data_IF_526751798968
#
_entry.id   IF_526751798968
#
_cell.length_a   1.000
_cell.length_b   1.000
_cell.length_c   1.000
_cell.angle_alpha   90.00
_cell.angle_beta   90.00
_cell.angle_gamma   90.00
#
_symmetry.space_group_name_H-M   'P 1'
#
loop_
_entity.id
_entity.type
_entity.pdbx_description
1 polymer ?
#
# COMPACT_ATOMS: atom_id res chain seq x y z
N UNK A 1 16.71 10.98 10.46
CA UNK A 1 17.10 10.73 9.12
C UNK A 1 18.58 10.83 8.74
N UNK A 2 19.10 9.47 7.97
CA UNK A 2 20.28 9.83 6.99
C UNK A 2 20.45 10.03 5.85
N UNK A 3 19.12 10.68 5.31
CA UNK A 3 18.38 10.82 3.74
C UNK A 3 19.68 12.02 3.32
N UNK A 4 20.67 11.97 2.94
CA UNK A 4 21.86 12.88 2.72
C UNK A 4 23.05 13.30 1.18
N UNK A 5 21.93 12.11 0.53
CA UNK A 5 22.25 11.81 -1.01
C UNK A 5 23.98 10.79 -1.45
N UNK A 6 24.37 10.31 0.31
CA UNK A 6 26.16 10.17 0.11
C UNK A 6 26.52 9.18 -0.87
N UNK A 7 27.44 9.05 -2.01
CA UNK A 7 27.94 8.79 -2.47
C UNK A 7 29.10 7.92 -2.46
N UNK A 8 29.41 6.54 -3.03
CA UNK A 8 30.83 6.07 -2.89
C UNK A 8 30.48 4.65 -2.47
N UNK A 9 31.57 3.56 -1.40
CA UNK A 9 31.09 2.76 -0.85
C UNK A 9 30.98 2.57 0.48
N UNK A 10 30.84 2.17 1.15
CA UNK A 10 30.48 1.58 2.86
C UNK A 10 31.94 1.55 2.97
N UNK A 11 32.89 3.09 3.90
CA UNK A 11 34.26 2.54 4.21
C UNK A 11 34.75 1.27 4.77
N UNK A 12 36.05 1.09 4.75
CA UNK A 12 36.67 0.05 5.14
C UNK A 12 37.46 0.62 6.90
N UNK A 13 37.49 -1.08 7.63
CA UNK A 13 37.49 -0.26 9.19
C UNK A 13 36.30 -0.76 10.15
N UNK A 14 35.36 -1.28 9.21
CA UNK A 14 34.15 -0.98 10.51
C UNK A 14 34.36 -2.29 11.31
N UNK A 15 34.88 -3.24 11.03
CA UNK A 15 35.36 -4.21 12.28
C UNK A 15 36.52 -3.82 13.33
N UNK A 16 36.80 -2.43 13.39
CA UNK A 16 37.41 -1.90 14.28
C UNK A 16 36.53 -1.34 15.31
N UNK A 17 35.66 -1.32 15.26
CA UNK A 17 34.73 -0.51 15.77
C UNK A 17 33.65 -1.39 16.86
N UNK A 18 34.34 -2.13 17.83
CA UNK A 18 33.65 -2.84 18.76
C UNK A 18 32.85 -2.89 19.72
N UNK A 19 32.57 -1.32 20.44
CA UNK A 19 31.89 -0.56 20.64
C UNK A 19 30.91 -0.27 20.24
N UNK A 20 30.31 -0.42 18.76
CA UNK A 20 29.69 0.35 17.73
C UNK A 20 28.33 -0.38 18.35
N UNK A 21 27.03 0.88 18.67
CA UNK A 21 25.91 0.36 19.00
C UNK A 21 24.84 0.53 18.04
N UNK A 22 24.83 1.86 16.75
CA UNK A 22 24.13 1.90 15.81
C UNK A 22 25.05 2.37 14.80
N UNK A 23 24.66 1.42 13.60
CA UNK A 23 25.23 2.12 12.10
C UNK A 23 23.83 2.56 11.17
N UNK A 24 23.73 3.43 10.71
CA UNK A 24 22.71 4.22 9.92
C UNK A 24 23.62 4.70 8.49
N UNK A 25 22.92 4.33 7.74
CA UNK A 25 23.63 4.67 6.05
C UNK A 25 22.34 4.62 5.53
N UNK A 26 21.23 4.34 5.78
CA UNK A 26 19.79 4.20 5.02
C UNK A 26 19.69 5.90 3.72
N UNK A 27 18.87 5.44 3.46
CA UNK A 27 18.75 6.82 1.96
C UNK A 27 19.78 7.81 1.35
N UNK A 28 20.95 6.66 0.71
CA UNK A 28 21.84 7.50 0.50
C UNK A 28 21.51 7.07 -1.00
N UNK A 29 23.21 6.90 -1.87
CA UNK A 29 23.31 6.25 -3.17
C UNK A 29 24.56 5.86 -2.90
N UNK A 30 25.03 4.87 -1.58
CA UNK A 30 25.87 4.04 -1.42
C UNK A 30 25.68 3.02 -2.59
N UNK A 31 26.85 2.48 -3.06
CA UNK A 31 27.15 1.78 -3.91
C UNK A 31 28.29 0.52 -3.15
N UNK A 32 28.27 -0.74 -3.71
CA UNK A 32 28.83 -2.24 -3.43
C UNK A 32 30.14 -1.88 -4.00
N UNK A 33 31.54 -2.76 -3.22
CA UNK A 33 33.24 -3.03 -3.33
C UNK A 33 32.97 -4.04 -3.83
N UNK A 34 33.86 -4.42 -4.55
CA UNK A 34 34.88 -5.43 -4.92
C UNK A 34 33.20 -6.64 -5.08
N UNK A 35 34.28 -7.91 -5.58
CA UNK A 35 33.09 -8.79 -5.63
C UNK A 35 32.28 -9.68 -5.02
N UNK A 36 32.68 -9.61 -3.41
CA UNK A 36 31.25 -9.53 -2.79
C UNK A 36 30.03 -8.70 -2.25
N UNK A 37 30.44 -7.42 -2.58
CA UNK A 37 29.88 -6.00 -2.29
C UNK A 37 29.43 -5.78 -1.24
N UNK A 38 29.29 -6.81 -0.30
CA UNK A 38 28.89 -6.62 0.80
C UNK A 38 29.39 -7.40 2.07
N UNK A 39 30.86 -7.26 1.94
CA UNK A 39 31.92 -7.65 2.59
C UNK A 39 32.00 -6.59 4.06
N UNK A 40 31.33 -5.61 4.12
CA UNK A 40 31.24 -4.52 5.25
C UNK A 40 30.48 -5.55 5.81
N UNK A 41 29.61 -6.09 5.90
CA UNK A 41 28.64 -7.19 6.69
C UNK A 41 29.55 -8.17 7.52
N UNK A 42 30.54 -8.34 6.83
CA UNK A 42 31.09 -9.60 7.47
C UNK A 42 32.23 -8.69 8.63
N UNK A 43 32.63 -7.62 8.28
CA UNK A 43 33.16 -6.12 9.04
C UNK A 43 32.74 -6.32 10.51
N UNK A 44 31.51 -6.23 10.58
CA UNK A 44 30.14 -5.93 11.67
C UNK A 44 30.30 -6.93 12.48
N UNK A 45 31.13 -8.02 12.19
CA UNK A 45 31.02 -9.17 13.55
C UNK A 45 31.36 -8.98 14.68
N UNK A 46 31.91 -8.00 14.55
CA UNK A 46 33.07 -7.75 15.94
C UNK A 46 32.48 -6.72 16.95
N UNK A 47 31.39 -5.79 16.07
CA UNK A 47 30.31 -5.04 16.87
C UNK A 47 29.50 -5.39 17.76
N UNK A 48 30.02 -5.98 19.19
CA UNK A 48 29.49 -6.91 20.05
C UNK A 48 28.24 -6.35 20.43
N UNK A 49 27.90 -5.06 20.39
CA UNK A 49 26.97 -4.03 21.17
C UNK A 49 26.32 -3.14 19.99
N UNK A 50 26.57 -3.78 18.66
CA UNK A 50 25.20 -3.57 17.86
C UNK A 50 23.92 -3.85 17.63
N UNK A 51 23.33 -2.65 18.13
CA UNK A 51 21.10 -3.23 18.27
C UNK A 51 20.76 -2.73 17.11
N UNK A 52 21.41 -1.49 16.38
CA UNK A 52 20.57 -0.77 15.41
C UNK A 52 21.29 -0.76 13.89
N UNK A 53 21.42 -1.50 12.49
CA UNK A 53 21.94 -1.81 11.41
C UNK A 53 20.69 -0.94 10.66
N UNK A 54 21.01 -0.05 9.78
CA UNK A 54 20.12 0.08 8.80
C UNK A 54 21.41 0.63 7.28
N UNK A 55 20.92 0.17 6.48
CA UNK A 55 21.83 0.40 5.01
C UNK A 55 20.11 0.44 3.75
N UNK A 56 19.21 0.56 4.42
CA UNK A 56 18.40 0.88 3.08
C UNK A 56 18.05 1.44 2.66
N UNK A 57 17.04 1.51 1.61
CA UNK A 57 17.51 3.12 0.25
C UNK A 57 18.95 3.55 -0.25
N UNK A 58 19.64 2.77 -0.70
CA UNK A 58 20.86 2.73 -0.92
C UNK A 58 20.97 1.99 -1.95
N UNK A 59 22.42 2.28 -3.39
CA UNK A 59 22.48 0.85 -4.08
C UNK A 59 23.29 -0.26 -3.98
N UNK A 60 23.27 -0.59 -3.05
CA UNK A 60 24.19 -1.71 -2.59
C UNK A 60 23.37 -3.44 -3.07
N UNK A 61 24.17 -3.76 -3.90
CA UNK A 61 23.75 -5.07 -4.59
C UNK A 61 24.96 -6.40 -3.76
N UNK A 62 24.31 -7.59 -4.44
CA UNK A 62 25.32 -8.50 -4.09
C UNK A 62 24.30 -9.61 -3.27
N UNK A 63 24.88 -11.43 -3.02
CA UNK A 63 24.03 -11.91 -2.32
C UNK A 63 24.34 -11.50 -0.67
N UNK A 64 22.95 -11.83 0.43
CA UNK A 64 23.18 -11.65 1.77
C UNK A 64 24.32 -12.85 2.06
N UNK A 65 25.09 -12.33 2.84
CA UNK A 65 26.51 -13.43 3.28
C UNK A 65 25.74 -14.03 4.28
N UNK A 66 25.83 -15.50 4.68
CA UNK A 66 25.79 -15.94 6.06
C UNK A 66 26.33 -15.57 7.14
N UNK A 67 27.60 -15.19 6.60
CA UNK A 67 27.73 -13.71 7.81
C UNK A 67 27.11 -13.08 8.80
N UNK A 68 26.16 -12.62 7.68
CA UNK A 68 24.55 -12.07 8.78
C UNK A 68 24.20 -12.52 9.76
N UNK A 69 24.43 -13.99 10.43
CA UNK A 69 23.71 -14.70 11.82
C UNK A 69 24.54 -14.47 12.10
N UNK A 70 25.95 -13.79 12.35
CA UNK A 70 27.83 -13.89 13.02
C UNK A 70 27.54 -12.43 13.50
N UNK A 71 26.15 -11.53 13.00
CA UNK A 71 26.24 -10.21 13.79
C UNK A 71 25.66 -10.36 15.16
N UNK A 72 26.05 -9.25 15.65
CA UNK A 72 25.51 -8.73 17.37
C UNK A 72 24.37 -9.88 17.67
N UNK A 73 24.56 -10.37 18.29
CA UNK A 73 23.50 -10.94 19.62
C UNK A 73 22.08 -10.42 20.17
N UNK A 74 22.96 -8.80 20.10
CA UNK A 74 21.63 -7.66 20.85
C UNK A 74 21.45 -7.02 19.77
N UNK A 75 21.27 -7.65 18.30
CA UNK A 75 20.76 -6.96 17.03
C UNK A 75 19.47 -6.62 17.59
N UNK A 76 18.46 -5.41 17.52
CA UNK A 76 17.40 -5.82 17.37
C UNK A 76 16.43 -5.19 15.86
N UNK A 77 17.09 -4.37 15.63
CA UNK A 77 16.57 -3.53 14.62
C UNK A 77 17.86 -3.64 13.28
N UNK A 78 17.25 -4.11 11.76
CA UNK A 78 17.71 -4.59 10.69
C UNK A 78 17.05 -4.18 9.52
N UNK A 79 17.45 -2.82 8.87
CA UNK A 79 16.93 -2.39 7.89
C UNK A 79 18.14 -2.37 6.76
N UNK A 80 17.48 -3.15 5.64
CA UNK A 80 18.04 -3.41 4.37
C UNK A 80 17.41 -3.21 2.90
N UNK A 81 15.44 -3.12 3.57
CA UNK A 81 15.12 -2.67 1.82
C UNK A 81 15.38 -1.47 1.14
N UNK A 82 14.96 -1.96 -0.06
CA UNK A 82 15.24 -0.74 -1.33
C UNK A 82 16.68 -0.92 -1.44
N UNK A 83 17.10 -2.01 -2.54
CA UNK A 83 18.85 -2.03 -2.11
C UNK A 83 18.52 -3.47 -3.62
N UNK A 84 19.52 -3.35 -4.15
CA UNK A 84 19.55 -4.67 -5.11
C UNK A 84 20.01 -5.98 -5.02
N UNK A 85 19.90 -6.23 -3.55
CA UNK A 85 20.10 -7.59 -3.11
C UNK A 85 19.42 -8.67 -3.50
N UNK A 86 20.27 -9.87 -3.81
CA UNK A 86 20.20 -10.83 -4.89
C UNK A 86 20.20 -12.26 -4.39
N UNK A 87 19.78 -13.46 -4.84
CA UNK A 87 19.93 -14.84 -4.43
C UNK A 87 19.07 -15.31 -3.35
N UNK A 88 19.26 -16.09 -1.99
CA UNK A 88 18.41 -16.34 -1.36
C UNK A 88 18.66 -15.44 0.26
N UNK A 89 17.77 -15.78 1.16
CA UNK A 89 17.67 -14.90 2.15
C UNK A 89 18.65 -16.24 3.07
N UNK A 90 19.73 -16.40 3.69
CA UNK A 90 20.59 -17.29 4.40
C UNK A 90 19.84 -17.79 5.93
N UNK A 91 19.82 -19.19 5.92
CA UNK A 91 19.25 -19.61 6.94
C UNK A 91 19.95 -18.94 8.46
N UNK A 92 21.33 -18.79 8.40
CA UNK A 92 21.75 -18.18 9.30
C UNK A 92 21.18 -16.69 9.91
N UNK A 93 20.10 -16.18 9.51
CA UNK A 93 19.19 -15.16 10.06
C UNK A 93 18.48 -15.62 10.84
N UNK A 94 18.23 -16.77 11.29
CA UNK A 94 17.30 -17.06 12.39
C UNK A 94 18.61 -17.07 13.57
N UNK A 95 19.51 -17.15 13.64
CA UNK A 95 20.29 -16.52 14.52
C UNK A 95 20.54 -15.60 15.67
N UNK A 96 19.81 -14.56 14.41
CA UNK A 96 19.68 -12.94 15.32
C UNK A 96 18.61 -12.92 16.55
N UNK A 97 18.29 -13.42 17.57
CA UNK A 97 17.37 -13.72 18.36
C UNK A 97 16.94 -12.45 18.79
N UNK A 98 17.25 -11.33 19.10
CA UNK A 98 17.26 -10.46 19.64
C UNK A 98 16.80 -9.30 18.94
N UNK A 99 16.71 -9.79 17.58
CA UNK A 99 15.80 -8.98 16.61
C UNK A 99 14.11 -8.78 16.86
N UNK A 100 13.70 -7.42 16.62
CA UNK A 100 12.36 -7.01 17.00
C UNK A 100 11.67 -6.65 15.22
N UNK A 101 12.22 -6.58 14.72
CA UNK A 101 12.72 -5.92 12.95
C UNK A 101 13.08 -6.56 12.43
N UNK A 102 12.84 -7.35 10.99
CA UNK A 102 13.50 -7.46 10.04
C UNK A 102 12.81 -6.87 8.75
N UNK A 103 13.84 -6.08 7.89
CA UNK A 103 12.97 -5.41 6.39
C UNK A 103 14.31 -5.46 5.36
N UNK A 104 13.60 -6.43 4.67
CA UNK A 104 14.69 -6.87 3.29
C UNK A 104 13.59 -6.31 2.00
N UNK A 105 12.25 -5.53 2.14
CA UNK A 105 11.44 -5.26 1.49
C UNK A 105 12.35 -4.42 0.08
N UNK A 106 11.65 -4.60 -1.37
CA UNK A 106 11.97 -3.80 -2.66
C UNK A 106 13.61 -4.01 -2.53
N UNK A 107 13.83 -5.36 -2.94
CA UNK A 107 14.95 -6.00 -3.75
C UNK A 107 14.88 -6.37 -4.32
N UNK A 108 15.47 -7.89 -5.15
CA UNK A 108 15.45 -8.31 -6.27
C UNK A 108 15.98 -9.82 -5.60
N UNK A 109 15.63 -10.61 -4.46
CA UNK A 109 15.43 -11.52 -3.44
C UNK A 109 14.58 -12.61 -3.91
N UNK A 110 15.05 -14.10 -4.40
CA UNK A 110 14.67 -15.36 -4.71
C UNK A 110 14.70 -16.19 -4.11
N UNK A 111 14.10 -17.19 -3.89
CA UNK A 111 14.06 -18.72 -3.13
C UNK A 111 13.00 -18.70 -2.12
N UNK A 112 12.90 -19.80 -1.30
CA UNK A 112 11.84 -19.34 -0.08
C UNK A 112 12.17 -18.75 0.93
N UNK A 113 10.64 -18.47 1.93
CA UNK A 113 11.46 -18.27 3.13
C UNK A 113 12.12 -19.13 4.13
N UNK A 114 12.91 -18.53 4.51
CA UNK A 114 13.69 -20.03 5.50
C UNK A 114 13.11 -20.21 6.58
N UNK A 115 12.50 -21.57 7.06
CA UNK A 115 12.51 -21.82 8.60
C UNK A 115 12.81 -21.49 9.25
N UNK A 116 13.89 -21.22 9.65
CA UNK A 116 14.70 -20.21 10.48
C UNK A 116 14.27 -18.75 11.04
N UNK A 117 14.00 -18.12 10.04
CA UNK A 117 12.81 -17.12 10.40
C UNK A 117 12.15 -17.17 11.67
N UNK A 118 11.43 -18.22 11.57
CA UNK A 118 10.72 -18.80 12.74
C UNK A 118 11.19 -18.93 14.39
N UNK A 119 12.51 -18.39 14.00
CA UNK A 119 13.02 -18.73 15.35
C UNK A 119 13.17 -17.53 15.88
N UNK A 120 13.10 -16.01 14.99
CA UNK A 120 12.63 -14.82 16.01
C UNK A 120 12.07 -14.62 16.98
N UNK A 121 12.00 -15.24 17.94
CA UNK A 121 10.64 -14.73 18.62
C UNK A 121 10.50 -13.70 19.20
N UNK A 122 11.09 -12.70 18.87
CA UNK A 122 11.27 -11.33 19.15
C UNK A 122 10.42 -10.04 18.30
N UNK A 123 10.46 -11.03 17.56
CA UNK A 123 10.29 -10.26 16.24
C UNK A 123 8.69 -9.86 16.21
N UNK A 124 8.61 -8.26 15.63
CA UNK A 124 7.47 -7.47 15.64
C UNK A 124 6.97 -6.96 14.41
N UNK A 125 8.07 -6.68 13.63
CA UNK A 125 7.53 -6.54 12.02
C UNK A 125 8.70 -7.47 11.00
N UNK A 126 8.19 -7.63 10.01
CA UNK A 126 9.06 -8.79 9.17
C UNK A 126 8.49 -7.88 7.70
N UNK A 127 9.44 -7.68 7.13
CA UNK A 127 8.98 -6.47 5.74
C UNK A 127 10.07 -7.83 4.62
N UNK A 128 8.96 -8.56 3.97
CA UNK A 128 9.61 -9.14 2.67
C UNK A 128 9.21 -8.65 1.19
N UNK A 129 8.57 -7.63 1.25
CA UNK A 129 7.49 -7.36 -0.10
C UNK A 129 8.82 -6.73 -1.20
N UNK A 130 7.99 -6.80 -2.32
CA UNK A 130 8.64 -6.23 -3.75
C UNK A 130 9.97 -7.20 -3.95
N UNK A 131 9.77 -8.57 -3.96
CA UNK A 131 11.05 -9.40 -4.27
C UNK A 131 10.48 -10.64 -5.42
N UNK A 132 10.97 -11.35 -5.54
CA UNK A 132 10.98 -12.44 -6.07
C UNK A 132 11.02 -13.59 -5.42
N UNK A 133 10.57 -13.57 -4.19
CA UNK A 133 10.34 -14.85 -3.19
C UNK A 133 9.44 -16.08 -3.67
N UNK A 134 9.64 -16.90 -3.41
CA UNK A 134 8.67 -18.07 -4.38
C UNK A 134 8.38 -19.45 -2.75
N UNK A 135 7.68 -20.23 -4.11
CA UNK A 135 7.39 -21.14 -2.74
C UNK A 135 6.30 -21.29 -1.57
N UNK A 136 6.25 -21.94 -0.65
CA UNK A 136 4.91 -21.75 0.20
C UNK A 136 4.87 -21.11 1.42
N UNK A 137 4.45 -20.04 1.83
CA UNK A 137 4.87 -19.74 2.94
C UNK A 137 4.86 -20.64 4.40
N UNK A 138 6.19 -20.64 5.28
CA UNK A 138 5.83 -21.61 6.56
C UNK A 138 5.45 -21.81 7.22
N UNK A 139 5.04 -22.54 7.31
CA UNK A 139 4.42 -22.95 8.92
C UNK A 139 5.37 -22.38 10.37
N UNK A 140 6.28 -22.45 10.23
CA UNK A 140 7.20 -21.77 11.31
C UNK A 140 7.43 -20.45 11.56
N UNK A 141 6.56 -19.54 10.64
CA UNK A 141 5.86 -18.54 10.82
C UNK A 141 5.18 -17.89 11.93
N UNK A 142 4.19 -19.01 12.20
CA UNK A 142 3.41 -19.23 13.46
C UNK A 142 4.07 -19.10 14.80
N UNK A 143 5.18 -19.26 14.86
CA UNK A 143 5.76 -19.08 15.89
C UNK A 143 6.22 -17.82 16.50
N UNK A 144 5.98 -16.76 15.70
CA UNK A 144 6.49 -15.28 15.75
C UNK A 144 5.26 -14.56 16.30
N UNK A 145 5.13 -15.14 18.06
CA UNK A 145 3.53 -14.64 18.84
C UNK A 145 3.58 -13.26 18.82
N UNK A 146 4.78 -12.67 19.12
CA UNK A 146 5.39 -10.79 19.28
C UNK A 146 5.04 -10.33 17.72
N UNK A 147 4.66 -10.53 17.19
CA UNK A 147 4.80 -9.92 15.27
C UNK A 147 3.13 -8.88 15.44
N UNK A 148 3.49 -7.78 15.46
CA UNK A 148 2.15 -6.90 15.13
C UNK A 148 2.22 -6.86 13.51
N UNK A 149 3.11 -6.42 12.35
CA UNK A 149 3.02 -6.23 10.61
C UNK A 149 3.70 -7.78 10.34
N UNK A 150 2.99 -8.16 9.22
CA UNK A 150 3.93 -8.57 8.25
C UNK A 150 3.51 -8.24 7.02
N UNK A 151 4.51 -7.90 5.90
CA UNK A 151 4.02 -7.62 4.43
C UNK A 151 4.99 -8.37 3.92
N UNK A 152 4.40 -9.85 2.82
CA UNK A 152 5.18 -10.36 2.24
C UNK A 152 4.49 -9.90 0.85
N UNK A 153 3.58 -9.21 0.81
CA UNK A 153 3.12 -8.56 -0.50
C UNK A 153 4.13 -8.33 -1.96
N UNK A 154 3.76 -8.30 -3.40
CA UNK A 154 4.41 -8.61 -4.06
C UNK A 154 5.99 -9.29 -4.24
N UNK A 155 5.09 -10.61 -4.39
CA UNK A 155 6.16 -11.59 -4.45
C UNK A 155 5.45 -12.99 -5.32
N UNK A 156 6.12 -13.96 -5.44
CA UNK A 156 5.87 -15.24 -5.70
C UNK A 156 5.01 -16.34 -5.32
N UNK A 157 4.84 -16.04 -4.12
CA UNK A 157 4.45 -16.84 -2.95
C UNK A 157 3.32 -17.92 -3.61
N UNK A 158 3.03 -19.12 -3.59
CA UNK A 158 2.22 -20.22 -3.76
C UNK A 158 1.43 -21.00 -2.90
N UNK A 159 0.88 -21.53 -2.65
CA UNK A 159 -0.11 -22.42 -2.13
C UNK A 159 -1.33 -21.91 -0.72
N UNK A 160 -1.65 -22.28 0.30
CA UNK A 160 -2.84 -21.93 0.69
C UNK A 160 -1.77 -20.76 2.01
N UNK A 161 -2.62 -20.13 2.63
CA UNK A 161 -2.52 -19.35 3.74
C UNK A 161 -2.19 -20.65 4.58
N UNK A 162 -1.10 -20.07 5.99
CA UNK A 162 -1.22 -21.27 6.71
C UNK A 162 -2.09 -21.50 7.70
N UNK A 163 -2.57 -22.77 8.16
CA UNK A 163 -3.23 -22.35 9.58
C UNK A 163 -2.34 -21.71 11.08
N UNK A 164 -1.02 -22.14 10.74
CA UNK A 164 -0.26 -21.80 11.66
C UNK A 164 -0.32 -20.23 12.28
N UNK A 165 -1.03 -19.62 11.00
CA UNK A 165 -0.75 -17.96 11.67
C UNK A 165 -2.25 -17.40 12.63
N UNK A 166 -2.54 -18.61 12.83
CA UNK A 166 -3.44 -18.35 13.61
C UNK A 166 -3.11 -18.54 15.34
N UNK A 167 -1.80 -18.56 15.27
CA UNK A 167 -1.12 -18.08 16.40
C UNK A 167 -0.53 -16.38 16.82
N UNK A 168 -0.03 -15.82 15.88
CA UNK A 168 0.20 -14.53 15.78
C UNK A 168 -0.84 -13.37 16.52
N UNK A 169 -0.87 -14.05 17.88
CA UNK A 169 -1.90 -13.46 18.59
C UNK A 169 -1.58 -11.72 18.98
N UNK A 170 -1.14 -11.52 18.43
CA UNK A 170 -0.37 -9.81 18.41
C UNK A 170 -0.41 -8.98 17.01
N UNK A 171 -0.57 -10.00 15.76
CA UNK A 171 -0.70 -9.26 14.52
C UNK A 171 -1.80 -8.21 14.14
N UNK A 172 -1.04 -6.98 13.95
CA UNK A 172 -2.23 -5.94 13.72
C UNK A 172 -2.25 -5.43 12.21
N UNK A 173 -1.63 -6.04 11.64
CA UNK A 173 -1.45 -5.75 10.13
C UNK A 173 -1.03 -6.91 8.89
N UNK A 174 -1.53 -7.17 8.39
CA UNK A 174 -1.38 -8.68 7.48
C UNK A 174 -1.71 -8.67 6.26
N UNK A 175 -0.39 -8.45 5.10
CA UNK A 175 -0.25 -7.82 4.17
C UNK A 175 0.28 -9.22 2.90
N UNK A 176 -0.51 -9.58 2.10
CA UNK A 176 0.20 -10.95 1.56
C UNK A 176 -0.41 -11.02 0.12
N UNK A 177 -0.73 -9.57 -0.36
CA UNK A 177 -1.24 -9.07 -1.89
C UNK A 177 -0.51 -9.07 -2.77
N UNK A 178 -0.51 -9.36 -4.22
CA UNK A 178 0.07 -9.76 -5.38
C UNK A 178 1.01 -10.38 -5.05
N UNK A 179 0.64 -11.63 -5.00
CA UNK A 179 1.04 -13.15 -4.81
C UNK A 179 0.50 -13.89 -5.84
N UNK A 180 0.96 -15.27 -5.64
CA UNK A 180 0.07 -16.61 -6.19
C UNK A 180 -0.57 -17.69 -5.47
N UNK A 181 -1.34 -17.12 -4.01
CA UNK A 181 -1.46 -17.71 -3.13
C UNK A 181 -3.06 -18.23 -3.77
N UNK A 182 -3.54 -19.39 -3.19
CA UNK A 182 -4.46 -20.50 -3.78
C UNK A 182 -5.16 -21.04 -2.42
N UNK A 183 -6.56 -21.38 -2.92
CA UNK A 183 -7.17 -22.11 -1.63
C UNK A 183 -8.18 -21.29 -0.76
N UNK A 184 -8.68 -21.71 0.23
CA UNK A 184 -9.66 -20.35 1.05
C UNK A 184 -8.78 -19.92 2.20
N UNK A 185 -9.37 -19.02 2.87
CA UNK A 185 -8.45 -18.19 3.97
C UNK A 185 -8.84 -19.07 4.80
N UNK A 186 -7.93 -19.35 5.75
CA UNK A 186 -7.97 -20.07 7.06
C UNK A 186 -8.83 -19.51 7.94
N UNK A 187 -9.93 -20.18 8.91
CA UNK A 187 -10.58 -19.92 9.58
C UNK A 187 -9.75 -19.34 10.98
N UNK A 188 -8.89 -20.26 11.01
CA UNK A 188 -7.60 -19.43 12.18
C UNK A 188 -7.33 -18.29 12.13
N UNK A 189 -6.60 -17.82 11.16
CA UNK A 189 -6.61 -16.87 10.58
C UNK A 189 -7.79 -15.08 10.61
N UNK A 190 -8.97 -15.68 10.71
CA UNK A 190 -9.91 -15.10 10.76
C UNK A 190 -10.39 -14.95 12.46
N UNK A 191 -9.81 -15.80 13.48
CA UNK A 191 -10.40 -15.62 14.49
C UNK A 191 -9.06 -15.23 14.97
N UNK A 192 -8.24 -13.66 14.97
CA UNK A 192 -6.84 -13.23 15.71
C UNK A 192 -7.30 -12.11 16.01
N UNK A 193 -7.47 -12.04 17.66
CA UNK A 193 -7.80 -11.17 18.44
C UNK A 193 -7.27 -9.52 17.95
N UNK A 194 -5.97 -9.70 17.23
CA UNK A 194 -5.50 -8.53 17.31
C UNK A 194 -5.85 -7.81 15.33
N UNK A 195 -5.74 -8.36 14.93
CA UNK A 195 -6.41 -8.24 13.58
C UNK A 195 -7.42 -6.72 13.58
N UNK A 196 -6.55 -5.39 13.74
CA UNK A 196 -7.76 -4.12 13.63
C UNK A 196 -7.17 -3.31 12.56
N UNK A 197 -6.05 -3.49 12.10
CA UNK A 197 -5.63 -2.30 10.87
C UNK A 197 -6.25 -2.88 9.52
N UNK A 198 -5.12 -3.07 8.87
CA UNK A 198 -4.95 -3.96 7.62
C UNK A 198 -4.96 -5.48 6.98
N UNK A 199 -6.02 -6.20 6.77
CA UNK A 199 -6.01 -6.98 6.33
C UNK A 199 -5.83 -7.46 4.82
N UNK A 200 -5.03 -7.30 3.93
CA UNK A 200 -4.49 -7.43 2.30
C UNK A 200 -4.38 -8.60 2.05
N UNK A 201 -5.03 -9.12 0.67
CA UNK A 201 -4.91 -10.30 0.13
C UNK A 201 -5.10 -10.26 -1.63
N UNK A 202 -5.19 -8.76 -1.78
CA UNK A 202 -5.84 -9.12 -3.21
C UNK A 202 -4.71 -9.74 -4.39
N UNK A 203 -4.72 -9.65 -5.52
CA UNK A 203 -4.09 -9.70 -6.79
C UNK A 203 -3.11 -11.20 -6.06
N UNK A 204 -4.67 -12.17 -5.74
CA UNK A 204 -3.89 -13.46 -5.53
C UNK A 204 -4.91 -14.30 -6.08
N UNK A 205 -5.33 -15.70 -6.11
CA UNK A 205 -5.89 -16.74 -6.65
C UNK A 205 -6.71 -17.79 -5.64
N UNK A 206 -7.17 -16.77 -4.51
CA UNK A 206 -8.45 -17.53 -3.58
C UNK A 206 -9.74 -17.39 -3.64
N UNK A 207 -9.98 -18.55 -3.16
CA UNK A 207 -11.55 -19.07 -3.42
C UNK A 207 -12.03 -19.97 -2.18
N UNK A 208 -13.31 -19.63 -1.76
CA UNK A 208 -14.41 -18.44 -2.00
C UNK A 208 -14.26 -17.96 -0.75
N UNK A 209 -15.07 -17.16 -0.26
CA UNK A 209 -15.16 -15.86 0.70
C UNK A 209 -15.57 -16.74 2.27
N UNK A 210 -14.81 -16.97 2.91
CA UNK A 210 -15.23 -18.32 4.49
C UNK A 210 -16.14 -16.90 5.35
N UNK A 211 -17.35 -17.63 5.43
CA UNK A 211 -18.73 -17.04 6.18
C UNK A 211 -18.27 -16.47 7.81
N UNK A 212 -16.97 -17.11 8.54
CA UNK A 212 -16.13 -16.90 9.17
C UNK A 212 -15.61 -15.55 9.23
N UNK A 213 -15.57 -14.85 7.99
CA UNK A 213 -14.80 -13.67 8.06
C UNK A 213 -15.91 -12.32 8.71
N UNK A 214 -16.87 -13.03 8.97
CA UNK A 214 -17.83 -11.93 9.95
C UNK A 214 -17.56 -11.79 11.40
N UNK A 215 -16.27 -12.89 11.74
CA UNK A 215 -16.37 -12.96 13.40
C UNK A 215 -15.25 -11.94 13.55
N UNK A 216 -14.28 -11.66 12.31
CA UNK A 216 -12.78 -10.86 12.74
C UNK A 216 -13.70 -9.28 13.56
N UNK A 217 -13.53 -8.92 15.11
CA UNK A 217 -13.46 -8.11 15.31
C UNK A 217 -12.43 -6.80 15.26
N UNK A 218 -12.99 -5.30 14.86
CA UNK A 218 -11.99 -4.48 14.98
C UNK A 218 -11.43 -4.01 13.57
N UNK A 219 -11.50 -4.84 12.71
CA UNK A 219 -10.68 -4.80 11.10
C UNK A 219 -11.14 -3.33 10.42
N UNK A 220 -10.33 -2.27 10.39
CA UNK A 220 -10.29 -1.25 9.72
C UNK A 220 -10.54 -1.24 7.82
N UNK A 221 -9.45 -2.28 7.73
CA UNK A 221 -9.42 -2.11 6.20
C UNK A 221 -9.53 -3.67 5.64
N UNK A 222 -10.16 -3.97 4.76
CA UNK A 222 -9.65 -5.64 4.07
C UNK A 222 -10.35 -5.35 2.70
N UNK A 223 -9.26 -5.52 2.04
CA UNK A 223 -8.96 -5.63 0.45
C UNK A 223 -8.57 -7.19 0.41
N UNK A 224 -9.77 -7.82 -0.52
CA UNK A 224 -9.66 -8.78 -1.40
C UNK A 224 -9.71 -9.28 -3.00
N UNK A 225 -9.72 -7.70 -3.25
CA UNK A 225 -9.71 -7.57 -4.57
C UNK A 225 -8.63 -8.67 -5.53
N UNK A 226 -9.08 -8.55 -6.71
CA UNK A 226 -8.28 -9.40 -7.80
C UNK A 226 -8.16 -10.52 -7.48
N UNK A 227 -9.15 -11.56 -6.79
CA UNK A 227 -8.74 -13.25 -6.81
C UNK A 227 -10.03 -13.99 -7.23
N UNK A 228 -10.00 -14.82 -7.10
CA UNK A 228 -10.74 -16.02 -7.75
C UNK A 228 -12.23 -16.15 -7.03
N UNK A 229 -12.47 -15.32 -6.30
CA UNK A 229 -13.24 -15.30 -5.11
C UNK A 229 -14.95 -15.02 -6.09
N UNK A 230 -15.51 -16.53 -5.42
CA UNK A 230 -16.73 -17.08 -6.17
C UNK A 230 -18.08 -16.85 -5.47
N UNK A 231 -19.20 -17.15 -5.39
CA UNK A 231 -20.76 -17.27 -4.46
C UNK A 231 -21.07 -16.31 -4.18
N UNK A 232 -21.98 -16.05 -3.06
CA UNK A 232 -22.67 -14.56 -2.66
C UNK A 232 -21.53 -13.94 -1.61
N UNK A 233 -21.26 -12.86 -1.51
CA UNK A 233 -20.42 -12.34 -0.59
C UNK A 233 -21.27 -12.50 1.03
N UNK A 234 -21.33 -13.02 1.56
CA UNK A 234 -21.06 -13.57 3.06
C UNK A 234 -22.34 -12.42 3.64
N UNK A 235 -23.65 -12.57 4.34
CA UNK A 235 -24.11 -11.72 5.26
C UNK A 235 -23.66 -11.38 6.43
N UNK A 236 -22.80 -12.16 6.68
CA UNK A 236 -22.56 -11.81 8.36
C UNK A 236 -20.71 -10.57 7.91
N UNK A 237 -20.21 -10.39 6.62
CA UNK A 237 -19.67 -9.24 6.47
C UNK A 237 -20.60 -7.84 7.15
N UNK A 238 -21.60 -8.23 7.24
CA UNK A 238 -21.96 -6.78 7.82
C UNK A 238 -22.09 -6.53 9.90
N UNK A 239 -22.14 -7.69 9.96
CA UNK A 239 -21.26 -7.65 11.43
C UNK A 239 -20.00 -6.68 11.70
N UNK A 240 -19.11 -6.76 10.69
CA UNK A 240 -18.04 -5.73 10.80
C UNK A 240 -18.03 -4.44 11.06
N UNK A 241 -18.65 -4.09 12.12
CA UNK A 241 -18.65 -3.02 12.54
C UNK A 241 -17.72 -1.45 12.35
N UNK A 242 -16.17 -2.41 12.69
CA UNK A 242 -15.07 -1.16 12.59
C UNK A 242 -14.53 -0.85 11.02
N UNK A 243 -15.20 -2.02 9.98
CA UNK A 243 -14.45 -1.53 8.96
C UNK A 243 -14.79 -0.19 8.44
N UNK A 244 -13.62 0.10 7.85
CA UNK A 244 -13.67 1.34 6.68
C UNK A 244 -13.92 1.56 5.86
N UNK A 245 -13.18 0.28 5.00
CA UNK A 245 -12.76 0.28 3.84
C UNK A 245 -12.94 -1.21 3.08
N UNK A 246 -13.85 -1.31 2.71
CA UNK A 246 -13.94 -3.20 1.67
C UNK A 246 -13.49 -2.73 0.10
N UNK A 247 -12.89 -3.77 0.12
CA UNK A 247 -12.73 -4.05 -1.08
C UNK A 247 -12.65 -5.22 -1.68
N UNK A 248 -13.51 -5.62 -2.52
CA UNK A 248 -14.00 -6.87 -3.42
C UNK A 248 -14.46 -6.71 -4.56
N UNK A 249 -13.49 -5.72 -5.35
CA UNK A 249 -13.56 -5.36 -6.65
C UNK A 249 -12.88 -6.66 -7.47
N UNK A 250 -13.34 -6.71 -8.93
CA UNK A 250 -12.50 -7.53 -9.79
C UNK A 250 -12.65 -9.20 -9.57
N UNK A 251 -13.61 -9.71 -8.66
CA UNK A 251 -13.85 -11.57 -8.69
C UNK A 251 -14.95 -11.38 -9.33
N UNK A 252 -15.22 -13.13 -9.19
CA UNK A 252 -16.41 -13.65 -9.50
C UNK A 252 -17.62 -13.68 -8.41
N UNK A 253 -17.72 -12.98 -7.85
CA UNK A 253 -19.03 -12.85 -7.00
C UNK A 253 -20.19 -12.60 -7.59
N UNK A 254 -21.50 -12.97 -7.08
CA UNK A 254 -22.49 -13.46 -7.57
C UNK A 254 -23.67 -12.54 -6.47
N UNK A 255 -24.79 -12.64 -6.97
CA UNK A 255 -26.00 -12.28 -5.80
C UNK A 255 -26.10 -11.12 -5.61
N UNK A 256 -26.99 -10.94 -4.42
CA UNK A 256 -27.07 -9.61 -3.72
C UNK A 256 -26.49 -8.87 -2.23
N UNK A 257 -25.79 -7.59 -2.99
CA UNK A 257 -25.31 -7.07 -2.26
C UNK A 257 -25.77 -7.02 -0.74
N UNK A 258 -25.18 -7.43 0.54
CA UNK A 258 -25.83 -6.83 1.99
C UNK A 258 -26.07 -5.42 1.91
N UNK A 259 -26.99 -4.89 2.84
CA UNK A 259 -27.32 -3.75 3.36
C UNK A 259 -26.91 -2.81 4.20
N UNK A 260 -25.99 -3.83 5.30
CA UNK A 260 -25.67 -3.63 6.27
C UNK A 260 -24.55 -3.24 6.50
N UNK A 261 -24.24 -2.74 8.42
CA UNK A 261 -22.86 -2.59 8.52
C UNK A 261 -21.96 -1.55 7.33
N UNK A 262 -20.76 -2.22 6.32
CA UNK A 262 -20.00 -1.10 5.75
C UNK A 262 -20.95 -1.15 4.76
N UNK A 263 -21.50 -1.62 4.09
CA UNK A 263 -22.38 -1.83 2.38
C UNK A 263 -23.84 -0.56 2.80
N UNK A 264 -23.71 -0.21 4.31
CA UNK A 264 -24.90 1.15 4.43
C UNK A 264 -23.86 2.46 3.65
N UNK A 265 -22.59 2.58 3.26
CA UNK A 265 -21.96 3.47 2.80
C UNK A 265 -21.17 2.93 1.66
N UNK A 266 -21.54 2.95 0.51
CA UNK A 266 -21.08 2.54 -0.83
C UNK A 266 -19.62 3.04 -0.78
N UNK A 267 -19.68 4.09 -0.31
CA UNK A 267 -18.36 4.93 -0.72
C UNK A 267 -16.70 4.34 -0.35
N UNK A 268 -17.39 3.56 0.80
CA UNK A 268 -16.21 2.87 1.72
C UNK A 268 -16.32 1.32 1.28
N UNK A 269 -17.06 1.31 0.08
CA UNK A 269 -17.24 -0.62 -0.78
C UNK A 269 -16.57 -0.74 -2.29
N UNK A 270 -15.63 -0.87 -2.97
CA UNK A 270 -15.47 -1.34 -4.43
C UNK A 270 -16.01 -2.37 -4.56
N UNK A 271 -16.52 -2.71 -5.73
CA UNK A 271 -16.83 -3.77 -5.88
C UNK A 271 -17.13 -4.10 -7.50
N UNK A 272 -16.52 -2.75 -8.40
CA UNK A 272 -16.53 -3.09 -9.52
C UNK A 272 -15.93 -4.40 -9.86
N UNK A 273 -16.12 -5.15 -11.24
CA UNK A 273 -15.49 -6.35 -12.02
C UNK A 273 -15.82 -7.64 -11.33
N UNK A 274 -17.22 -7.11 -10.72
CA UNK A 274 -17.97 -8.39 -10.55
C UNK A 274 -19.70 -8.42 -11.25
N UNK A 275 -19.33 -8.73 -12.64
CA UNK A 275 -20.52 -8.78 -13.30
C UNK A 275 -22.00 -9.65 -12.85
N UNK A 276 -21.95 -10.82 -12.20
CA UNK A 276 -23.09 -11.23 -11.57
C UNK A 276 -23.99 -10.62 -10.38
N UNK A 277 -22.62 -9.29 -9.70
CA UNK A 277 -23.62 -8.94 -8.31
C UNK A 277 -24.48 -8.15 -8.50
N UNK A 278 -25.68 -7.98 -8.00
CA UNK A 278 -26.73 -6.84 -8.43
C UNK A 278 -27.07 -5.90 -6.47
N UNK A 279 -26.65 -4.72 -6.99
CA UNK A 279 -27.44 -3.52 -6.39
C UNK A 279 -28.51 -3.65 -5.56
N UNK A 280 -28.96 -4.17 -4.31
CA UNK A 280 -30.62 -3.52 -4.50
C UNK A 280 -30.64 -1.81 -4.12
N UNK A 281 -31.77 -1.68 -4.87
CA UNK A 281 -31.77 -0.11 -4.81
C UNK A 281 -32.96 -0.14 -3.74
N UNK A 282 -32.82 0.65 -2.76
CA UNK A 282 -34.03 0.31 -1.45
C UNK A 282 -33.47 -0.68 -0.46
N UNK A 283 -32.42 -0.41 0.34
CA UNK A 283 -32.46 -0.63 1.43
C UNK A 283 -33.12 -0.23 2.39
N UNK A 284 -34.31 -0.07 2.39
CA UNK A 284 -35.88 -0.07 3.30
C UNK A 284 -36.24 -1.17 3.78
N UNK A 285 -36.89 -0.72 5.01
CA UNK A 285 -37.15 -1.98 6.41
C UNK A 285 -38.24 -3.34 4.86
N UNK A 286 -37.80 -4.12 5.51
CA UNK A 286 -38.86 -5.01 5.01
C UNK A 286 -40.26 -5.25 4.97
N UNK A 287 -41.07 -3.47 4.76
CA UNK A 287 -42.69 -4.07 4.13
C UNK A 287 -42.51 -2.84 3.45
N UNK A 288 -43.02 -3.45 1.79
CA UNK A 288 -43.89 -3.04 1.25
C UNK A 288 -44.09 -3.42 -0.14
N UNK A 289 -45.12 -3.96 -0.59
CA UNK A 289 -45.10 -4.46 -1.68
C UNK A 289 -45.86 -3.46 -2.71
N UNK A 290 -45.60 -3.38 -3.59
CA UNK A 290 -45.53 -3.12 -5.20
C UNK A 290 -44.41 -2.55 -6.35
N UNK A 291 -44.03 -3.51 -7.20
CA UNK A 291 -43.23 -3.72 -8.16
C UNK A 291 -43.40 -2.49 -9.36
N UNK A 292 -43.30 -1.57 -9.75
CA UNK A 292 -42.98 -1.45 -10.78
C UNK A 292 -41.93 -1.13 -11.75
N UNK A 293 -42.05 -1.65 -13.18
CA UNK A 293 -40.58 -1.74 -13.73
C UNK A 293 -39.93 -0.33 -14.43
N UNK A 294 -38.84 -0.09 -13.89
CA UNK A 294 -38.14 1.11 -14.53
C UNK A 294 -37.60 0.34 -15.40
N UNK A 295 -37.23 0.84 -16.74
CA UNK A 295 -36.56 0.22 -17.75
C UNK A 295 -35.48 1.29 -17.58
N UNK A 296 -34.20 0.69 -17.35
CA UNK A 296 -32.86 1.39 -17.29
C UNK A 296 -32.19 0.90 -18.79
N UNK A 297 -32.30 1.71 -19.63
CA UNK A 297 -31.27 1.53 -21.13
C UNK A 297 -29.57 1.46 -20.76
N UNK A 298 -29.18 0.39 -20.50
CA UNK A 298 -27.88 -0.19 -20.60
C UNK A 298 -27.30 0.20 -22.37
N UNK A 299 -26.97 1.47 -22.06
CA UNK A 299 -26.54 1.61 -23.78
C UNK A 299 -24.73 0.58 -23.83
N UNK A 300 -24.91 -0.30 -24.83
CA UNK A 300 -24.07 -1.28 -25.05
C UNK A 300 -23.07 -0.78 -26.15
N UNK A 301 -22.07 0.27 -25.03
CA UNK A 301 -20.79 0.29 -26.04
C UNK A 301 -19.78 -1.05 -26.40
N UNK A 302 -20.25 -1.60 -27.50
CA UNK A 302 -19.62 -2.81 -28.07
C UNK A 302 -17.79 -1.87 -28.42
N UNK A 303 -16.61 -1.72 -27.68
CA UNK A 303 -15.33 -0.80 -28.57
C UNK A 303 -14.39 -2.50 -28.12
N UNK A 304 -14.24 -3.29 -29.28
CA UNK A 304 -13.25 -4.29 -29.44
C UNK A 304 -12.06 -3.91 -29.54
N UNK A 305 -10.96 -4.36 -28.60
CA UNK A 305 -9.37 -4.61 -29.11
C UNK A 305 -8.81 -3.15 -29.63
N UNK A 306 -8.19 -2.57 -28.25
CA UNK A 306 -6.54 -2.06 -28.47
C UNK A 306 -6.30 -1.16 -27.39
N UNK A 307 -4.77 -1.07 -26.48
CA UNK A 307 -4.57 -0.34 -25.88
C UNK A 307 -4.96 -0.76 -23.97
N UNK A 308 -4.55 -1.98 -23.48
CA UNK A 308 -4.82 -2.48 -22.36
C UNK A 308 -3.45 -2.07 -21.07
N UNK A 309 -3.26 -0.72 -21.41
CA UNK A 309 -1.67 -0.41 -20.71
C UNK A 309 -1.79 0.67 -19.99
N UNK A 310 -3.14 1.92 -20.46
CA UNK A 310 -3.10 3.41 -19.69
C UNK A 310 -3.95 3.27 -18.64
N UNK A 311 -4.63 2.04 -18.03
CA UNK A 311 -5.70 2.81 -16.97
C UNK A 311 -5.39 2.01 -15.66
N UNK A 312 -4.17 1.67 -15.87
CA UNK A 312 -3.67 1.26 -14.35
C UNK A 312 -2.79 2.45 -13.29
N UNK A 313 -2.54 3.75 -13.81
CA UNK A 313 -1.41 4.67 -13.31
C UNK A 313 -2.66 5.70 -12.67
N UNK A 314 -2.49 5.52 -11.73
CA UNK A 314 -3.60 7.49 -10.79
C UNK A 314 -3.12 8.23 -11.83
N UNK A 315 -2.28 8.72 -12.84
CA UNK A 315 -2.18 9.66 -13.66
C UNK A 315 -2.83 9.46 -14.57
N UNK A 316 -3.17 8.02 -15.40
CA UNK A 316 -4.26 7.76 -16.08
C UNK A 316 -5.39 7.98 -15.78
N UNK A 317 -5.98 7.99 -14.81
CA UNK A 317 -7.13 7.50 -14.13
C UNK A 317 -7.56 8.89 -13.92
N UNK A 318 -6.50 10.32 -12.96
CA UNK A 318 -6.78 11.06 -12.97
C UNK A 318 -7.08 12.10 -14.49
N UNK A 319 -6.24 11.67 -15.68
CA UNK A 319 -6.05 12.42 -16.66
C UNK A 319 -7.93 11.83 -17.33
N UNK A 320 -8.06 11.48 -17.56
CA UNK A 320 -9.56 10.13 -18.10
C UNK A 320 -10.33 11.22 -17.26
N UNK A 321 -10.80 11.17 -15.91
CA UNK A 321 -11.70 11.95 -14.93
C UNK A 321 -11.80 13.29 -15.24
N UNK A 322 -10.56 13.89 -15.35
CA UNK A 322 -10.47 15.55 -15.08
C UNK A 322 -10.75 15.97 -17.32
N UNK A 323 -11.68 17.09 -16.97
CA UNK A 323 -11.82 18.26 -15.94
C UNK A 323 -13.86 17.79 -15.21
N UNK A 324 -14.23 16.87 -16.35
CA UNK A 324 -15.64 16.33 -16.27
C UNK A 324 -16.14 15.81 -14.66
N UNK A 325 -15.29 15.00 -13.98
CA UNK A 325 -15.54 14.55 -12.10
C UNK A 325 -14.87 15.26 -11.75
N UNK A 326 -14.45 16.32 -11.94
CA UNK A 326 -13.43 17.05 -10.50
C UNK A 326 -13.76 16.76 -8.96
N UNK A 327 -14.97 16.08 -9.03
CA UNK A 327 -15.19 15.91 -7.05
C UNK A 327 -14.47 14.54 -6.93
N UNK A 328 -14.08 13.44 -7.85
CA UNK A 328 -13.78 12.27 -7.71
C UNK A 328 -12.10 12.74 -7.72
N UNK A 329 -11.52 13.50 -8.27
CA UNK A 329 -10.46 14.07 -8.73
C UNK A 329 -9.72 14.64 -7.17
N UNK A 330 -10.77 15.44 -7.01
CA UNK A 330 -10.16 16.35 -5.93
C UNK A 330 -9.40 15.83 -4.01
N UNK A 331 -8.59 16.48 -3.34
CA UNK A 331 -8.83 15.94 -2.39
C UNK A 331 -10.11 16.82 -1.32
N UNK A 332 -10.53 15.21 -0.37
CA UNK A 332 -11.43 15.60 0.38
C UNK A 332 -10.88 16.91 1.06
N UNK A 333 -10.00 17.23 1.83
CA UNK A 333 -9.98 18.50 2.79
C UNK A 333 -9.91 20.05 1.57
N UNK A 334 -9.07 19.62 0.63
CA UNK A 334 -9.38 21.00 -0.69
C UNK A 334 -10.83 21.38 -1.09
N UNK A 335 -11.68 20.24 -0.67
CA UNK A 335 -13.37 20.60 -1.16
C UNK A 335 -13.34 21.27 -0.06
N UNK A 336 -13.44 20.89 1.06
CA UNK A 336 -14.10 21.88 2.53
C UNK A 336 -13.40 22.90 2.64
N UNK A 337 -12.08 23.37 2.38
CA UNK A 337 -11.58 24.56 1.38
C UNK A 337 -12.42 25.48 1.14
N UNK A 338 -12.60 25.06 0.17
CA UNK A 338 -13.53 25.66 -1.17
C UNK A 338 -15.39 26.23 -0.91
N UNK A 339 -15.44 25.44 0.08
CA UNK A 339 -16.53 26.32 0.78
C UNK A 339 -16.64 27.35 1.77
N UNK A 340 -15.21 27.72 2.26
CA UNK A 340 -15.58 29.01 2.92
C UNK A 340 -14.24 29.53 2.91
N UNK A 341 -13.96 29.77 1.29
CA UNK A 341 -12.69 30.81 0.83
C UNK A 341 -12.70 31.92 0.56
N UNK A 342 -12.16 32.83 2.25
CA UNK A 342 -12.48 34.72 2.57
C UNK A 342 -10.73 35.16 2.04
N UNK A 343 -11.13 36.36 1.06
CA UNK A 343 -10.03 37.23 1.28
C UNK A 343 -10.19 38.68 1.06
N UNK A 344 -9.90 39.45 1.94
CA UNK A 344 -9.77 40.94 2.22
C UNK A 344 -11.67 41.25 3.39
N UNK A 345 -12.04 39.93 3.83
CA UNK A 345 -13.41 40.22 4.49
C UNK A 345 -14.36 39.28 3.46
N UNK A 346 -13.88 39.31 2.27
CA UNK A 346 -15.00 38.70 1.42
C UNK A 346 -15.14 37.53 0.72
N UNK A 347 -16.42 36.98 0.65
CA UNK A 347 -16.58 35.23 0.02
C UNK A 347 -16.25 35.25 -1.77
N UNK A 348 -15.20 34.62 -1.68
CA UNK A 348 -14.75 34.39 -3.25
C UNK A 348 -16.32 33.40 -3.78
N UNK A 349 -16.83 33.83 -4.99
CA UNK A 349 -17.12 33.11 -5.65
C UNK A 349 -17.22 31.79 -6.10
N UNK A 350 -17.95 31.02 -5.59
CA UNK A 350 -17.79 29.21 -5.69
C UNK A 350 -17.46 28.55 -7.16
N UNK A 351 -17.85 29.40 -8.26
CA UNK A 351 -17.57 29.08 -9.51
C UNK A 351 -15.78 29.24 -10.04
N UNK A 352 -15.75 31.10 -9.80
CA UNK A 352 -13.98 31.46 -9.55
C UNK A 352 -13.25 30.66 -8.62
N UNK A 353 -13.60 29.86 -7.54
CA UNK A 353 -12.82 29.28 -6.78
C UNK A 353 -12.92 27.92 -7.80
N UNK A 354 -13.60 27.34 -8.20
CA UNK A 354 -13.32 25.44 -9.00
C UNK A 354 -12.90 25.78 -10.16
N UNK A 355 -13.28 26.80 -11.34
CA UNK A 355 -11.98 27.83 -12.27
C UNK A 355 -10.64 27.61 -11.70
N UNK A 356 -10.34 28.28 -10.56
CA UNK A 356 -8.78 28.27 -9.67
C UNK A 356 -8.72 27.00 -10.07
N UNK A 357 -9.17 26.06 -9.40
CA UNK A 357 -8.78 24.69 -8.77
C UNK A 357 -8.56 23.63 -9.90
N UNK A 358 -9.59 24.00 -11.04
CA UNK A 358 -9.31 23.45 -12.83
C UNK A 358 -7.63 23.62 -13.22
N UNK A 359 -7.94 24.74 -12.92
CA UNK A 359 -6.72 25.95 -13.93
C UNK A 359 -4.92 25.09 -12.43
N UNK A 360 -5.10 24.73 -11.66
CA UNK A 360 -4.37 24.36 -11.17
C UNK A 360 -3.66 23.23 -11.19
N UNK A 361 -4.77 22.00 -10.84
CA UNK A 361 -4.61 21.06 -11.59
C UNK A 361 -4.45 20.43 -13.12
N UNK A 362 -5.05 21.38 -14.16
CA UNK A 362 -4.25 21.03 -15.17
C UNK A 362 -3.09 21.64 -15.59
N UNK A 363 -2.28 22.17 -14.71
CA UNK A 363 -1.13 22.50 -15.01
C UNK A 363 -0.59 21.60 -14.26
N UNK A 364 -0.43 21.38 -12.86
CA UNK A 364 0.03 19.83 -12.36
C UNK A 364 0.17 18.70 -13.60
N UNK A 365 -1.69 18.40 -14.39
CA UNK A 365 -0.96 17.37 -14.89
C UNK A 365 -0.20 17.85 -16.46
N UNK A 366 -0.14 18.68 -17.00
CA UNK A 366 0.61 18.85 -17.87
C UNK A 366 2.06 19.07 -17.47
N UNK A 367 2.55 19.18 -16.48
CA UNK A 367 3.57 18.83 -15.91
C UNK A 367 4.15 17.47 -15.53
N UNK A 368 3.66 16.52 -15.80
CA UNK A 368 3.82 15.00 -14.88
C UNK A 368 3.85 14.22 -16.23
N UNK A 369 3.42 14.49 -17.53
CA UNK A 369 3.69 14.27 -18.99
C UNK A 369 5.17 13.34 -18.76
N UNK A 370 4.88 11.93 -19.52
CA UNK A 370 6.03 10.98 -19.57
C UNK A 370 7.15 11.68 -20.83
N UNK A 371 7.38 12.45 -21.44
CA UNK A 371 7.85 12.93 -22.21
C UNK A 371 8.11 14.44 -22.11
N UNK A 372 9.92 14.78 -21.90
CA UNK A 372 10.20 16.25 -21.73
C UNK A 372 9.09 17.36 -22.43
N UNK A 373 9.16 16.93 -24.01
CA UNK A 373 8.27 18.04 -25.28
C UNK A 373 7.18 17.97 -24.65
N UNK A 374 6.27 17.16 -24.41
CA UNK A 374 4.92 17.40 -24.12
C UNK A 374 4.71 17.55 -22.10
N UNK A 375 5.61 18.22 -21.82
CA UNK A 375 5.80 19.20 -20.51
C UNK A 375 5.13 20.54 -20.72
N UNK A 376 4.31 21.41 -19.83
CA UNK A 376 4.78 22.43 -20.12
C UNK A 376 6.05 23.18 -19.65
N UNK A 377 7.01 24.14 -20.29
CA UNK A 377 7.72 24.97 -19.98
C UNK A 377 7.02 25.58 -18.68
N UNK A 378 8.11 25.94 -17.61
CA UNK A 378 8.42 26.46 -16.43
C UNK A 378 7.90 27.62 -16.94
N UNK A 379 7.79 28.22 -17.46
CA UNK A 379 7.75 30.19 -18.30
C UNK A 379 5.61 30.22 -18.20
N UNK A 380 5.43 28.87 -19.10
CA UNK A 380 3.61 28.74 -19.43
C UNK A 380 3.40 28.83 -18.31
N UNK A 381 3.94 27.72 -17.50
CA UNK A 381 2.99 27.29 -16.09
C UNK A 381 3.08 28.18 -14.93
N UNK A 382 4.13 29.48 -15.03
CA UNK A 382 3.96 30.66 -14.06
C UNK A 382 3.00 31.37 -14.38
N UNK A 383 3.02 31.66 -16.29
CA UNK A 383 2.18 32.60 -16.52
C UNK A 383 0.90 32.28 -16.22
N UNK A 384 0.37 30.31 -16.80
CA UNK A 384 -1.04 30.66 -16.34
C UNK A 384 -1.00 30.22 -14.68
N UNK A 385 -0.44 30.04 -13.70
CA UNK A 385 -0.42 29.71 -12.01
C UNK A 385 -0.66 31.81 -11.95
N UNK A 386 0.09 32.68 -12.53
CA UNK A 386 -0.54 33.95 -12.35
C UNK A 386 -1.41 34.36 -12.74
N UNK A 387 -1.78 34.08 -13.66
CA UNK A 387 -3.32 34.42 -14.43
C UNK A 387 -4.08 33.34 -13.32
N UNK A 388 -4.26 32.53 -12.54
CA UNK A 388 -5.07 32.16 -11.90
C UNK A 388 -5.26 32.55 -10.83
N UNK A 389 -4.06 32.86 -9.88
CA UNK A 389 -3.85 33.79 -8.60
C UNK A 389 -4.93 35.35 -9.13
N UNK A 390 -4.37 36.00 -10.28
CA UNK A 390 -5.09 37.45 -10.79
C UNK A 390 -6.61 37.25 -10.88
N UNK A 391 -7.04 35.92 -11.56
CA UNK A 391 -8.62 35.98 -11.85
C UNK A 391 -9.14 35.94 -10.46
N UNK A 392 -9.07 34.77 -9.34
CA UNK A 392 -9.02 34.44 -7.96
C UNK A 392 -9.40 35.88 -7.22
N UNK A 393 -8.51 36.60 -7.32
CA UNK A 393 -8.03 38.27 -6.83
C UNK A 393 -8.71 39.29 -7.15
N UNK A 394 -8.88 39.62 -8.77
CA UNK A 394 -9.67 40.43 -9.14
C UNK A 394 -11.01 40.44 -9.57
N UNK A 395 -11.75 39.36 -8.65
CA UNK A 395 -13.25 38.88 -9.31
C UNK A 395 -13.34 40.06 -7.26
N UNK A 396 -12.33 40.98 -7.05
CA UNK A 396 -12.89 41.18 -5.81
C UNK A 396 -13.16 42.95 -6.92
N UNK A 397 -13.86 43.84 -6.71
CA UNK A 397 -13.71 45.41 -7.61
C UNK A 397 -12.52 46.15 -6.47
N UNK A 398 -11.76 46.81 -7.51
CA UNK A 398 -11.00 47.65 -6.64
C UNK A 398 -12.00 49.18 -6.25
N UNK A 399 -11.91 49.42 -5.09
CA UNK A 399 -11.94 50.41 -4.09
C UNK A 399 -11.80 51.51 -5.37
N UNK A 400 -12.50 52.66 -6.46
CA UNK A 400 -11.97 53.72 -6.94
C UNK A 400 -11.89 54.92 -5.92
N UNK A 401 -10.85 55.30 -5.90
CA UNK A 401 -10.72 56.27 -5.55
C UNK A 401 -11.43 57.55 -5.79
N UNK A 402 -12.23 58.19 -4.50
CA UNK A 402 -12.74 59.36 -4.61
C UNK A 402 -12.30 59.89 -3.62
N UNK A 403 -11.63 61.18 -3.52
CA UNK A 403 -11.99 62.70 -4.36
C UNK A 403 -13.18 62.62 -3.35
N UNK A 404 -13.11 63.24 -2.41
CA UNK A 404 -12.79 64.90 -1.70
C UNK A 404 -12.77 64.65 -0.35
#
# INVERSE_FOLDING_TARGET
MAYNLLEGTVPPGLGNLPFLEMYNIGFNKIVSSGDNGLGFITSLRNSTRLKFLAFDGNLLQGIIPESIGNLSKVLQKLYMGGNNFYGTIPASIGNLSSLTLLNLSYNAITGEIPVEIGKLENLQMLGLAGNRIFGRIPDSLGNLQKLNKIDLSGNELVGGISTAFGNLHSVLSLDLSNNKLNGSIPKEVLNLPSLTTIFNLSNNFLSPIPGTLGEVKGLGTLDLSYNNLSGFIPPDLQKLQALESLNLAFNNLEGIVPCGGVFTNLSRVQLEGNPKLSLKIGCGNAQDHRRKPVKVYVSVGVAVMATLVVFFSIVGWVQSAFPSRLLQVLDPELLLLMHNLFHDGRNINPEVQQECVITILGIGLSCTMNSPDSRISIRNALHKLKAARNNLLNHVPTHQASKY
#
